data_IF_084156167494
#
_entry.id   IF_084156167494
#
_cell.length_a   1.000
_cell.length_b   1.000
_cell.length_c   1.000
_cell.angle_alpha   90.00
_cell.angle_beta   90.00
_cell.angle_gamma   90.00
#
_symmetry.space_group_name_H-M   'P 1'
#
loop_
_entity.id
_entity.type
_entity.pdbx_description
1 polymer ?
#
# COMPACT_ATOMS: atom_id res chain seq x y z
N UNK A 1 -6.92 15.21 23.84
CA UNK A 1 -8.53 14.06 24.26
C UNK A 1 -9.20 14.75 25.15
N UNK A 2 -10.42 15.67 24.92
CA UNK A 2 -11.17 16.46 26.14
C UNK A 2 -12.15 15.34 27.08
N UNK A 3 -11.45 15.20 27.93
CA UNK A 3 -12.19 14.44 29.08
C UNK A 3 -13.29 15.11 29.35
N UNK A 4 -15.05 15.23 29.28
CA UNK A 4 -15.92 15.77 29.47
C UNK A 4 -16.64 14.36 30.14
N UNK A 5 -16.06 14.66 31.82
CA UNK A 5 -17.04 13.69 32.80
C UNK A 5 -17.49 14.81 33.99
N UNK A 6 -19.26 15.19 33.97
CA UNK A 6 -20.22 15.54 34.83
C UNK A 6 -19.47 15.25 35.87
N UNK A 7 -19.91 16.00 36.93
CA UNK A 7 -19.64 16.60 38.31
C UNK A 7 -20.06 15.09 38.85
N UNK A 8 -21.62 14.46 39.24
CA UNK A 8 -21.84 13.80 39.68
C UNK A 8 -21.36 11.84 39.40
N UNK A 9 -20.92 11.64 38.24
CA UNK A 9 -20.72 11.08 37.68
C UNK A 9 -19.17 10.55 37.95
N UNK A 10 -18.37 11.71 37.64
CA UNK A 10 -16.87 11.94 38.31
C UNK A 10 -16.44 11.22 39.58
N UNK A 11 -17.20 11.65 40.58
CA UNK A 11 -17.79 11.22 41.82
C UNK A 11 -17.83 9.56 42.03
N UNK A 12 -18.63 9.31 40.85
CA UNK A 12 -19.21 7.86 40.92
C UNK A 12 -17.90 6.62 40.79
N UNK A 13 -17.20 7.30 39.75
CA UNK A 13 -16.00 6.67 39.18
C UNK A 13 -14.84 7.01 40.30
N UNK A 14 -14.68 8.20 40.89
CA UNK A 14 -13.30 8.50 41.83
C UNK A 14 -13.95 7.13 42.46
N UNK A 15 -14.87 6.93 43.56
CA UNK A 15 -15.10 5.98 44.53
C UNK A 15 -14.85 4.42 43.97
N UNK A 16 -15.03 4.19 42.79
CA UNK A 16 -14.47 2.79 42.15
C UNK A 16 -13.14 2.99 42.68
N UNK A 17 -11.80 3.46 41.88
CA UNK A 17 -11.15 3.39 42.52
C UNK A 17 -10.27 2.92 43.46
N UNK A 18 -8.99 2.19 43.11
CA UNK A 18 -8.30 1.39 44.47
C UNK A 18 -6.91 2.32 44.39
N UNK A 19 -6.79 2.90 45.43
CA UNK A 19 -5.44 3.20 46.05
C UNK A 19 -4.43 2.61 46.86
N UNK A 20 -3.13 2.83 46.83
CA UNK A 20 -2.37 1.83 47.90
C UNK A 20 -2.45 2.50 49.04
N UNK A 21 -2.33 3.57 49.06
CA UNK A 21 -2.46 4.46 50.34
C UNK A 21 -3.34 5.61 50.43
N UNK A 22 -3.58 5.95 51.74
CA UNK A 22 -4.56 7.60 52.17
C UNK A 22 -3.59 8.64 51.06
N UNK A 23 -2.38 8.48 51.04
CA UNK A 23 -1.66 9.48 50.60
C UNK A 23 -1.40 9.58 48.72
N UNK A 24 -1.51 8.37 48.13
CA UNK A 24 -2.19 7.95 47.28
C UNK A 24 -3.50 8.44 46.43
N UNK A 25 -4.16 8.61 47.28
CA UNK A 25 -5.68 8.64 47.51
C UNK A 25 -6.13 10.97 47.20
N UNK A 26 -4.78 11.49 48.18
CA UNK A 26 -4.75 12.68 47.89
C UNK A 26 -3.91 13.69 47.07
N UNK A 27 -2.86 12.32 46.36
CA UNK A 27 -1.88 12.95 44.92
C UNK A 27 -2.79 12.93 44.26
N UNK A 28 -2.58 14.52 43.51
CA UNK A 28 -3.44 14.67 42.20
C UNK A 28 -2.82 13.89 40.78
N UNK A 29 -1.68 13.87 40.90
CA UNK A 29 -1.41 13.10 39.62
C UNK A 29 -1.41 11.59 39.60
N UNK A 30 -1.84 11.23 40.65
CA UNK A 30 -2.58 9.61 40.77
C UNK A 30 -3.56 9.80 40.56
N UNK A 31 -4.39 10.55 41.10
CA UNK A 31 -5.87 10.58 40.68
C UNK A 31 -6.60 11.00 39.16
N UNK A 32 -5.47 11.34 38.54
CA UNK A 32 -5.59 11.61 36.92
C UNK A 32 -5.13 10.83 36.02
N UNK A 33 -4.31 9.77 36.68
CA UNK A 33 -3.71 8.79 35.66
C UNK A 33 -4.85 7.72 35.61
N UNK A 34 -5.49 7.49 36.96
CA UNK A 34 -6.80 6.45 37.20
C UNK A 34 -7.72 6.79 36.52
N UNK A 35 -8.43 8.04 36.50
CA UNK A 35 -8.93 8.58 35.28
C UNK A 35 -8.85 8.74 33.56
N UNK A 36 -7.67 8.65 33.59
CA UNK A 36 -6.93 8.62 32.22
C UNK A 36 -6.99 6.94 31.98
N UNK A 37 -6.72 6.22 32.59
CA UNK A 37 -6.91 4.75 32.95
C UNK A 37 -8.35 4.33 32.25
N UNK A 38 -9.54 4.75 33.24
CA UNK A 38 -11.14 4.56 33.43
C UNK A 38 -11.40 5.09 32.06
N UNK A 39 -11.25 6.20 31.65
CA UNK A 39 -11.72 7.19 30.38
C UNK A 39 -11.06 6.84 29.40
N UNK A 40 -9.87 5.88 29.05
CA UNK A 40 -9.03 5.76 27.68
C UNK A 40 -10.15 4.41 27.80
N UNK A 41 -10.54 4.46 25.98
CA UNK A 41 -11.38 3.45 25.59
C UNK A 41 -10.22 2.39 25.47
N UNK A 42 -10.66 1.35 25.99
CA UNK A 42 -9.92 0.01 26.11
C UNK A 42 -9.50 -0.19 24.65
N UNK A 43 -8.65 0.19 24.53
CA UNK A 43 -7.87 -0.13 23.55
C UNK A 43 -8.04 -1.63 22.94
N UNK A 44 -8.03 -2.35 22.32
CA UNK A 44 -8.22 -3.82 21.88
C UNK A 44 -7.32 -4.02 21.25
N UNK A 45 -5.88 -3.75 21.30
CA UNK A 45 -4.63 -4.14 21.26
C UNK A 45 -5.05 -5.22 19.91
N UNK A 46 -5.25 -6.57 20.74
CA UNK A 46 -5.53 -7.53 19.51
C UNK A 46 -6.23 -7.16 18.38
N UNK A 47 -7.59 -6.41 18.29
CA UNK A 47 -8.00 -5.93 17.16
C UNK A 47 -7.07 -5.10 16.46
N UNK A 48 -6.38 -4.20 16.94
CA UNK A 48 -5.30 -3.12 16.63
C UNK A 48 -4.27 -4.00 15.49
N UNK A 49 -3.73 -4.80 16.39
CA UNK A 49 -2.60 -5.96 15.69
C UNK A 49 -3.19 -6.50 14.34
N UNK A 50 -4.74 -6.75 14.39
CA UNK A 50 -5.60 -7.45 13.49
C UNK A 50 -5.82 -7.04 12.12
N UNK A 51 -5.90 -5.39 12.44
CA UNK A 51 -6.11 -4.50 11.10
C UNK A 51 -4.68 -4.54 10.46
N UNK A 52 -3.71 -4.19 11.46
CA UNK A 52 -2.25 -4.06 11.28
C UNK A 52 -1.61 -5.21 9.98
N UNK A 53 -1.86 -6.47 10.60
CA UNK A 53 -1.73 -7.92 9.81
C UNK A 53 -2.07 -7.88 8.63
N UNK A 54 -3.64 -7.29 8.76
CA UNK A 54 -4.58 -7.64 7.39
C UNK A 54 -4.07 -6.84 6.46
N UNK A 55 -3.85 -5.41 6.68
CA UNK A 55 -3.19 -4.63 5.85
C UNK A 55 -2.14 -5.10 4.43
N UNK A 56 -3.05 -4.99 3.54
CA UNK A 56 -2.44 -5.35 1.94
C UNK A 56 -2.42 -3.81 1.64
N UNK A 57 -0.78 -3.51 0.35
CA UNK A 57 -1.40 -2.64 -0.70
C UNK A 57 -2.74 -2.98 -1.20
N UNK A 58 -3.33 -1.69 -1.66
CA UNK A 58 -4.80 -1.95 -2.44
C UNK A 58 -4.44 -1.42 -3.77
N UNK A 59 -5.04 -1.42 -4.65
CA UNK A 59 -4.28 -1.41 -6.22
C UNK A 59 -4.95 0.09 -6.33
N UNK A 60 -3.89 0.44 -7.16
CA UNK A 60 -3.14 1.90 -7.55
C UNK A 60 -2.99 2.58 -6.20
N UNK A 61 -2.65 1.86 -5.24
CA UNK A 61 -1.98 2.89 -4.41
C UNK A 61 -0.58 2.85 -4.53
N UNK A 62 0.02 3.89 -3.71
CA UNK A 62 1.52 4.37 -4.17
C UNK A 62 2.04 3.66 -2.49
N UNK A 63 3.47 3.62 -2.68
CA UNK A 63 4.32 2.78 -1.53
C UNK A 63 4.36 3.71 -0.38
N UNK A 64 4.51 5.17 -0.59
CA UNK A 64 4.52 6.42 0.04
C UNK A 64 3.00 6.28 0.82
N UNK A 65 2.12 6.07 0.24
CA UNK A 65 0.67 6.14 0.72
C UNK A 65 0.48 5.03 1.85
N UNK A 66 1.28 3.64 1.37
CA UNK A 66 1.24 2.50 1.79
C UNK A 66 1.42 2.29 3.40
N UNK A 67 2.77 2.76 3.28
CA UNK A 67 4.14 2.65 4.50
C UNK A 67 2.90 4.04 5.02
N UNK A 68 2.72 4.98 5.23
CA UNK A 68 2.23 5.97 5.78
C UNK A 68 0.97 5.34 6.77
N UNK A 69 0.38 4.27 5.77
CA UNK A 69 -1.53 4.11 6.53
C UNK A 69 -0.71 2.50 7.38
N UNK A 70 0.43 1.66 7.38
CA UNK A 70 1.16 0.71 8.16
C UNK A 70 1.45 1.62 9.35
N UNK A 71 2.33 2.71 9.36
CA UNK A 71 3.09 3.62 10.37
C UNK A 71 2.07 4.37 11.18
N UNK A 72 0.81 4.49 10.75
CA UNK A 72 -1.06 4.70 11.44
C UNK A 72 -1.24 3.66 12.33
N UNK A 73 -0.97 2.71 11.56
CA UNK A 73 -1.59 1.36 11.92
C UNK A 73 -0.92 0.81 13.15
N UNK A 74 0.43 0.73 13.23
CA UNK A 74 1.30 0.01 13.74
C UNK A 74 1.29 1.17 15.41
N UNK A 75 0.82 2.46 15.35
CA UNK A 75 1.13 3.52 15.96
C UNK A 75 -0.42 2.89 17.49
N UNK A 76 -1.10 2.28 16.79
CA UNK A 76 -2.07 1.70 18.16
C UNK A 76 -1.88 0.12 18.26
N UNK A 77 -0.65 -0.43 17.78
CA UNK A 77 -0.38 -2.02 17.70
C UNK A 77 0.23 -2.24 19.21
N UNK A 78 1.16 -1.34 19.95
CA UNK A 78 2.10 -1.72 21.05
C UNK A 78 3.06 -2.60 20.69
N UNK A 79 3.80 -2.31 19.37
CA UNK A 79 4.90 -3.10 19.61
C UNK A 79 6.37 -3.07 19.51
N UNK A 80 6.38 -1.85 20.29
CA UNK A 80 7.71 -1.16 21.00
C UNK A 80 8.72 -1.17 20.25
N UNK A 81 9.44 -1.39 20.59
CA UNK A 81 10.95 -1.55 19.46
C UNK A 81 11.08 -2.67 18.11
N UNK A 82 9.87 -3.67 18.25
CA UNK A 82 9.42 -4.03 17.02
C UNK A 82 8.86 -3.58 15.97
N UNK A 83 8.60 -2.41 16.04
CA UNK A 83 7.40 -1.65 15.36
C UNK A 83 8.19 -1.57 13.74
N UNK A 84 9.45 -1.02 13.10
CA UNK A 84 10.00 -1.13 12.40
C UNK A 84 10.07 -2.49 11.60
N UNK A 85 10.44 -3.34 12.41
CA UNK A 85 10.57 -4.81 11.57
C UNK A 85 9.11 -5.39 11.41
N UNK A 86 7.89 -4.93 12.42
CA UNK A 86 7.12 -5.93 11.79
C UNK A 86 6.34 -4.78 10.29
N UNK A 87 6.51 -4.13 10.47
CA UNK A 87 6.43 -2.72 9.49
C UNK A 87 6.64 -3.09 7.97
N UNK A 88 8.62 -3.30 8.07
CA UNK A 88 9.18 -4.09 7.33
C UNK A 88 8.31 -5.79 6.88
N UNK A 89 8.55 -6.21 7.43
CA UNK A 89 7.45 -7.47 7.21
C UNK A 89 6.31 -7.60 6.78
N UNK A 90 5.35 -6.44 7.03
CA UNK A 90 4.17 -6.24 6.45
C UNK A 90 4.12 -5.85 5.05
N UNK A 91 5.20 -4.96 4.69
CA UNK A 91 5.49 -4.53 3.39
C UNK A 91 6.37 -5.69 2.63
N UNK A 92 7.18 -6.93 3.13
CA UNK A 92 7.01 -7.54 2.39
C UNK A 92 6.09 -8.65 1.84
N UNK A 93 5.48 -8.66 3.00
CA UNK A 93 4.24 -9.98 2.30
C UNK A 93 2.82 -9.29 2.37
N UNK A 94 2.90 -7.98 2.35
CA UNK A 94 1.38 -7.47 1.72
C UNK A 94 1.68 -6.56 0.70
N UNK A 95 2.63 -6.56 -0.23
CA UNK A 95 2.99 -5.73 -1.07
C UNK A 95 2.57 -6.61 -2.44
N UNK A 96 1.22 -6.69 -3.01
CA UNK A 96 0.34 -7.01 -4.21
C UNK A 96 0.96 -6.29 -5.61
N UNK A 97 1.55 -5.48 -5.39
CA UNK A 97 1.59 -5.03 -6.90
C UNK A 97 2.43 -5.41 -7.81
N UNK A 98 3.98 -5.70 -7.22
CA UNK A 98 4.61 -6.65 -7.53
C UNK A 98 4.82 -7.76 -7.39
N UNK A 99 4.82 -9.04 -7.75
CA UNK A 99 4.72 -10.31 -7.51
C UNK A 99 6.64 -10.70 -7.38
N UNK A 100 7.29 -9.95 -7.82
CA UNK A 100 8.88 -10.39 -7.77
C UNK A 100 9.53 -9.55 -6.65
N UNK A 101 8.83 -8.73 -6.13
CA UNK A 101 9.41 -8.08 -4.86
C UNK A 101 10.00 -7.96 -3.81
N UNK A 102 9.24 -9.72 -3.54
CA UNK A 102 9.47 -10.74 -2.52
C UNK A 102 10.63 -11.34 -2.72
N UNK A 103 11.03 -11.68 -4.05
CA UNK A 103 12.07 -12.14 -4.33
C UNK A 103 13.35 -11.17 -4.26
N UNK A 104 13.00 -10.04 -4.23
CA UNK A 104 13.91 -8.84 -4.64
C UNK A 104 14.52 -8.24 -2.55
N UNK A 105 13.75 -8.68 -1.92
CA UNK A 105 13.79 -8.25 -0.76
C UNK A 105 13.95 -9.64 -0.16
N UNK A 106 13.60 -11.16 0.09
CA UNK A 106 14.16 -11.92 0.76
C UNK A 106 15.73 -12.02 0.97
N UNK A 107 16.13 -12.03 -0.48
CA UNK A 107 17.89 -12.31 -0.38
C UNK A 107 18.60 -10.97 0.44
N UNK A 108 17.76 -10.08 1.05
CA UNK A 108 18.73 -8.62 1.45
C UNK A 108 19.20 -9.10 2.66
N UNK A 109 20.26 -9.29 3.45
CA UNK A 109 20.90 -9.83 4.17
C UNK A 109 21.06 -8.16 5.35
N UNK A 110 20.31 -8.18 6.75
CA UNK A 110 19.83 -7.27 7.54
C UNK A 110 18.99 -6.18 6.62
N UNK A 111 17.68 -6.33 6.48
CA UNK A 111 17.07 -5.64 5.72
C UNK A 111 16.61 -5.12 6.91
N UNK A 112 16.62 -3.65 6.58
CA UNK A 112 16.31 -2.69 7.52
C UNK A 112 14.38 -1.97 6.94
N UNK A 113 13.77 -1.22 7.90
CA UNK A 113 12.24 -0.68 7.23
C UNK A 113 12.80 0.56 6.07
N UNK A 114 14.46 1.36 6.70
CA UNK A 114 14.17 1.99 5.47
C UNK A 114 15.19 1.99 3.73
N UNK A 115 15.70 0.40 4.02
CA UNK A 115 16.18 -0.48 2.73
C UNK A 115 14.98 -0.91 1.88
N UNK A 116 14.20 -1.65 2.91
CA UNK A 116 13.30 -2.03 2.33
C UNK A 116 11.98 -1.00 1.42
N UNK A 117 11.81 -0.05 2.00
CA UNK A 117 11.08 1.18 1.06
C UNK A 117 12.19 1.39 -0.18
N UNK A 118 13.26 1.42 0.18
CA UNK A 118 13.94 2.17 -0.84
C UNK A 118 13.96 1.29 -2.35
N UNK A 119 14.15 -0.43 -1.67
CA UNK A 119 13.80 -0.71 -2.70
C UNK A 119 12.60 -1.16 -3.41
N UNK A 120 11.24 -1.00 -2.90
CA UNK A 120 10.09 -1.14 -3.14
C UNK A 120 9.66 0.49 -4.09
N UNK A 121 10.50 1.30 -3.43
CA UNK A 121 10.32 2.67 -4.36
C UNK A 121 10.47 2.52 -5.22
N UNK A 122 12.37 2.03 -5.79
CA UNK A 122 12.72 2.29 -6.99
C UNK A 122 12.23 1.06 -7.67
N UNK A 123 11.27 -0.17 -7.45
CA UNK A 123 10.57 -1.06 -8.52
C UNK A 123 9.37 -0.16 -8.80
N UNK A 124 9.08 0.29 -8.10
CA UNK A 124 7.70 1.43 -8.37
C UNK A 124 7.90 2.18 -9.51
N UNK A 125 8.70 2.94 -9.39
CA UNK A 125 9.76 3.98 -10.11
C UNK A 125 9.74 3.32 -11.88
N UNK A 126 10.62 2.15 -11.58
CA UNK A 126 11.39 1.64 -12.90
C UNK A 126 9.89 0.95 -13.24
N UNK A 127 8.94 0.21 -12.36
CA UNK A 127 7.66 -0.06 -14.00
C UNK A 127 6.86 0.91 -14.45
N UNK A 128 6.89 2.22 -13.59
CA UNK A 128 6.92 3.35 -14.52
C UNK A 128 6.94 4.22 -15.42
N UNK A 129 8.83 4.01 -15.79
CA UNK A 129 9.48 4.34 -16.41
C UNK A 129 9.55 3.37 -17.53
N UNK A 130 9.47 2.03 -16.96
CA UNK A 130 9.57 0.89 -18.09
C UNK A 130 7.79 0.96 -19.04
N UNK A 131 6.85 1.12 -18.46
CA UNK A 131 5.42 1.58 -18.74
C UNK A 131 5.65 2.59 -19.77
N UNK A 132 6.31 3.59 -19.55
CA UNK A 132 6.24 4.86 -20.65
C UNK A 132 7.01 4.58 -21.45
N UNK A 133 8.49 3.42 -21.54
CA UNK A 133 9.03 2.94 -22.72
C UNK A 133 8.32 2.17 -23.94
N UNK A 134 7.60 1.53 -23.09
CA UNK A 134 6.90 0.68 -23.93
C UNK A 134 5.46 1.61 -25.15
N UNK A 135 4.97 2.37 -24.05
CA UNK A 135 4.19 3.18 -24.89
C UNK A 135 4.53 4.10 -25.93
N UNK A 136 6.18 4.65 -25.94
CA UNK A 136 6.81 5.29 -26.83
C UNK A 136 7.19 4.40 -27.96
N UNK A 137 7.83 3.56 -27.56
CA UNK A 137 8.01 2.71 -28.53
C UNK A 137 6.88 2.32 -29.11
N UNK A 138 5.98 1.73 -28.93
CA UNK A 138 4.78 1.54 -29.50
C UNK A 138 4.53 3.03 -30.56
N UNK A 139 4.13 4.23 -29.69
CA UNK A 139 3.41 5.10 -30.79
C UNK A 139 4.56 5.34 -31.81
N UNK A 140 6.26 5.23 -31.47
CA UNK A 140 6.92 5.53 -32.93
C UNK A 140 7.02 4.55 -34.12
N UNK A 141 6.14 3.05 -33.50
CA UNK A 141 6.07 2.05 -34.48
C UNK A 141 4.90 2.64 -35.48
N UNK A 142 4.08 3.06 -34.72
CA UNK A 142 2.49 3.28 -35.42
C UNK A 142 2.68 4.55 -36.54
N UNK A 143 3.51 5.44 -36.08
CA UNK A 143 4.33 6.58 -36.88
C UNK A 143 4.63 6.53 -37.93
N UNK A 144 5.58 5.47 -38.38
CA UNK A 144 6.14 4.41 -39.03
C UNK A 144 5.70 3.71 -40.49
N UNK A 145 3.97 3.37 -40.11
CA UNK A 145 2.63 3.28 -40.96
C UNK A 145 2.46 4.41 -41.67
N UNK A 146 3.29 5.42 -42.07
CA UNK A 146 2.71 6.25 -43.18
C UNK A 146 2.96 5.25 -44.55
N UNK A 147 2.13 5.09 -45.05
CA UNK A 147 1.50 3.83 -46.00
C UNK A 147 2.75 4.82 -47.24
N UNK A 148 3.42 4.66 -48.36
CA UNK A 148 4.04 5.09 -49.42
C UNK A 148 3.09 5.24 -50.55
N UNK A 149 2.64 6.80 -51.16
CA UNK A 149 1.86 6.64 -51.66
C UNK A 149 2.15 5.86 -53.26
N UNK A 150 3.20 5.22 -53.13
CA UNK A 150 3.99 5.06 -54.65
C UNK A 150 3.98 3.40 -54.35
N UNK A 151 3.30 2.44 -53.51
CA UNK A 151 3.01 1.28 -53.13
C UNK A 151 2.19 0.58 -54.85
N UNK A 152 2.00 0.23 -55.73
CA UNK A 152 1.19 -0.22 -56.13
C UNK A 152 0.15 -1.31 -55.60
N UNK A 153 -1.13 -1.30 -55.08
CA UNK A 153 -2.36 -2.13 -54.39
C UNK A 153 -1.89 -2.73 -55.13
N UNK A 154 -1.91 -4.18 -54.79
CA UNK A 154 -1.63 -5.34 -55.76
C UNK A 154 -3.14 -5.70 -55.01
N UNK A 155 -3.58 -5.41 -56.76
CA UNK A 155 -5.66 -6.30 -56.63
C UNK A 155 -5.23 -7.13 -56.75
N UNK A 156 -6.43 -7.69 -55.89
CA UNK A 156 -6.69 -8.98 -55.50
C UNK A 156 -7.71 -9.74 -56.34
N UNK A 157 -7.24 -9.01 -57.46
CA UNK A 157 -8.15 -10.09 -58.72
C UNK A 157 -7.57 -9.47 -59.85
N UNK A 158 -7.46 -10.17 -60.86
CA UNK A 158 -6.74 -9.74 -62.27
C UNK A 158 -7.68 -10.56 -63.50
N UNK A 159 -7.77 -9.80 -64.12
CA UNK A 159 -8.83 -9.82 -65.45
C UNK A 159 -8.50 -10.66 -66.72
N UNK A 160 -8.65 -12.00 -66.14
CA UNK A 160 -7.97 -13.47 -67.55
C UNK A 160 -8.64 -13.22 -68.56
N UNK A 161 -7.01 -12.84 -69.70
CA UNK A 161 -7.15 -13.13 -70.90
C UNK A 161 -7.82 -13.96 -71.89
N UNK A 162 -8.11 -14.85 -71.16
CA UNK A 162 -8.52 -16.42 -71.72
C UNK A 162 -9.94 -16.15 -71.64
N UNK A 163 -10.77 -15.93 -70.89
CA UNK A 163 -12.02 -15.63 -70.54
C UNK A 163 -12.71 -14.37 -70.41
N UNK A 164 -12.10 -13.42 -70.42
CA UNK A 164 -12.62 -11.85 -70.20
C UNK A 164 -13.17 -11.26 -68.76
N UNK A 165 -13.28 -12.51 -67.74
CA UNK A 165 -13.39 -12.36 -66.50
C UNK A 165 -12.56 -11.97 -65.32
N UNK A 166 -12.77 -11.26 -63.81
CA UNK A 166 -12.34 -10.64 -63.20
C UNK A 166 -11.97 -12.23 -61.92
N UNK A 167 -10.72 -12.95 -62.20
CA UNK A 167 -10.61 -13.82 -61.07
C UNK A 167 -9.50 -13.46 -60.04
N UNK A 168 -9.54 -13.85 -58.90
CA UNK A 168 -8.51 -13.98 -57.39
C UNK A 168 -7.19 -14.86 -57.89
N UNK A 169 -6.20 -13.88 -57.48
CA UNK A 169 -4.82 -15.37 -57.73
C UNK A 169 -5.12 -16.44 -57.05
N UNK A 170 -4.80 -17.25 -57.45
CA UNK A 170 -4.90 -18.79 -56.85
C UNK A 170 -3.47 -18.52 -55.58
N UNK A 171 -3.87 -19.25 -54.47
CA UNK A 171 -3.01 -19.61 -53.40
C UNK A 171 -2.31 -21.00 -53.80
#
# INVERSE_FOLDING_TARGET
MHLVIRGSEGLEIYNTFKFQSPESKANYSEVLQKFEDYCSPRQNVVYERYKFFSCVQLEGQTIESYVTHLKTLASTCKFAEQENGLIRDRIVLGNNKDSGLQERLLPENNLGLEKAIEIVRAAEASWEQISNMKYETATINYVKKKENPNQPKKSSHYECKKCGRIHKPRE
#
